data_IF_324622550216
#
_entry.id   IF_324622550216
#
_cell.length_a   1.000
_cell.length_b   1.000
_cell.length_c   1.000
_cell.angle_alpha   90.00
_cell.angle_beta   90.00
_cell.angle_gamma   90.00
#
_symmetry.space_group_name_H-M   'P 1'
#
loop_
_entity.id
_entity.type
_entity.pdbx_description
1 polymer ?
#
# COMPACT_ATOMS: atom_id res chain seq x y z
N UNK A 1 0.39 -62.92 33.58
CA UNK A 1 1.36 -61.24 33.92
C UNK A 1 0.27 -60.80 32.25
N UNK A 2 -0.22 -59.57 33.05
CA UNK A 2 -0.86 -59.01 32.08
C UNK A 2 -0.39 -57.61 31.59
N UNK A 3 -0.13 -57.32 30.36
CA UNK A 3 0.60 -56.58 30.01
C UNK A 3 0.03 -55.75 28.59
N UNK A 4 -0.75 -54.70 29.00
CA UNK A 4 -1.68 -53.57 27.94
C UNK A 4 -0.82 -53.22 27.22
N UNK A 5 -1.47 -53.21 25.53
CA UNK A 5 -1.10 -52.04 24.43
C UNK A 5 -1.81 -50.83 24.82
N UNK A 6 -0.87 -49.73 25.32
CA UNK A 6 -1.67 -48.39 25.41
C UNK A 6 -1.06 -47.50 23.62
N UNK A 7 -2.46 -47.69 23.85
CA UNK A 7 -2.13 -46.64 21.77
C UNK A 7 -2.75 -45.03 22.28
N UNK A 8 -1.49 -44.07 22.32
CA UNK A 8 -1.71 -43.14 22.36
C UNK A 8 -2.42 -42.32 21.34
N UNK A 9 -3.55 -41.99 21.16
CA UNK A 9 -3.94 -41.20 20.31
C UNK A 9 -3.86 -39.85 20.44
N UNK A 10 -3.09 -38.87 19.68
CA UNK A 10 -2.83 -37.42 19.73
C UNK A 10 -3.90 -36.83 18.78
N UNK A 11 -4.97 -36.35 19.41
CA UNK A 11 -5.82 -35.62 18.87
C UNK A 11 -4.81 -33.99 18.85
N UNK A 12 -4.37 -34.19 17.08
CA UNK A 12 -4.13 -32.13 17.15
C UNK A 12 -5.44 -31.34 16.80
N UNK A 13 -5.25 -30.88 17.63
CA UNK A 13 -6.33 -29.61 17.71
C UNK A 13 -5.21 -28.76 16.35
N UNK A 14 -5.98 -28.37 15.13
CA UNK A 14 -5.88 -27.48 14.40
C UNK A 14 -6.47 -26.07 14.35
N UNK A 15 -6.05 -25.17 15.30
CA UNK A 15 -6.57 -23.86 15.32
C UNK A 15 -5.90 -23.33 14.05
N UNK A 16 -6.75 -23.08 13.83
CA UNK A 16 -7.22 -22.65 12.19
C UNK A 16 -7.46 -21.04 13.12
N UNK A 17 -6.22 -20.19 13.33
CA UNK A 17 -6.41 -18.84 13.49
C UNK A 17 -7.54 -18.54 12.36
N UNK A 18 -8.39 -17.24 12.16
CA UNK A 18 -8.87 -16.88 11.16
C UNK A 18 -8.02 -15.60 10.46
N UNK A 19 -7.06 -16.07 9.14
CA UNK A 19 -6.54 -14.78 8.67
C UNK A 19 -7.69 -13.82 8.74
N UNK A 20 -7.39 -12.99 9.42
CA UNK A 20 -8.39 -11.71 8.82
C UNK A 20 -7.55 -11.33 7.95
N UNK A 21 -8.33 -11.05 6.75
CA UNK A 21 -8.18 -10.14 5.95
C UNK A 21 -7.40 -8.46 6.05
N UNK A 22 -6.88 -8.37 6.44
CA UNK A 22 -6.30 -7.03 6.25
C UNK A 22 -6.83 -6.19 5.25
N UNK A 23 -8.23 -5.44 5.25
CA UNK A 23 -8.21 -4.87 4.06
C UNK A 23 -7.90 -3.68 4.00
N UNK A 24 -7.21 -3.77 3.02
CA UNK A 24 -6.86 -2.11 2.68
C UNK A 24 -7.43 -0.48 3.17
N UNK A 25 -6.30 0.10 4.17
CA UNK A 25 -6.82 1.00 4.23
C UNK A 25 -5.90 2.25 3.94
N UNK A 26 -6.14 3.54 4.09
CA UNK A 26 -5.14 4.72 3.65
C UNK A 26 -5.70 5.62 4.92
N UNK A 27 -5.04 5.82 6.16
CA UNK A 27 -5.59 6.72 6.97
C UNK A 27 -6.46 6.71 7.52
N UNK A 28 -6.93 4.95 7.51
CA UNK A 28 -8.11 4.91 7.80
C UNK A 28 -9.80 4.46 7.16
N UNK A 29 -9.07 4.89 6.13
CA UNK A 29 -10.52 5.19 4.82
C UNK A 29 -10.16 3.95 4.46
N UNK A 30 -11.25 2.62 3.55
CA UNK A 30 -11.27 1.75 2.80
C UNK A 30 -11.87 2.01 1.48
N UNK A 31 -11.89 1.23 0.67
CA UNK A 31 -12.73 1.44 -0.23
C UNK A 31 -13.98 0.90 -0.25
N UNK A 32 -15.23 1.71 -0.61
CA UNK A 32 -16.92 1.34 0.00
C UNK A 32 -17.13 2.39 1.15
N UNK A 33 -16.50 2.98 1.76
CA UNK A 33 -16.41 4.00 2.71
C UNK A 33 -17.36 5.23 2.17
N UNK A 34 -17.86 6.01 2.79
CA UNK A 34 -18.83 7.03 2.43
C UNK A 34 -17.89 8.19 2.26
N UNK A 35 -18.57 9.22 1.14
CA UNK A 35 -17.76 10.79 1.19
C UNK A 35 -17.93 11.18 2.48
N UNK A 36 -18.98 10.94 3.48
CA UNK A 36 -19.20 11.62 4.82
C UNK A 36 -18.16 11.24 5.83
N UNK A 37 -17.24 9.78 5.54
CA UNK A 37 -16.29 9.20 6.40
C UNK A 37 -14.96 9.82 5.87
N UNK A 38 -15.22 10.01 4.88
CA UNK A 38 -13.92 11.03 4.92
C UNK A 38 -13.88 12.10 4.93
N UNK A 39 -14.97 13.40 4.84
CA UNK A 39 -15.19 14.60 5.60
C UNK A 39 -15.25 14.51 6.89
N UNK A 40 -15.40 13.31 7.70
CA UNK A 40 -15.74 13.54 9.15
C UNK A 40 -14.21 13.23 9.88
N UNK A 41 -13.32 12.77 8.60
CA UNK A 41 -11.78 12.35 9.11
C UNK A 41 -11.03 13.43 9.69
N UNK A 42 -10.84 13.48 10.80
CA UNK A 42 -10.29 14.28 12.41
C UNK A 42 -8.37 13.77 12.30
N UNK A 43 -7.76 13.84 11.00
CA UNK A 43 -6.39 13.24 11.04
C UNK A 43 -5.37 13.97 10.46
N UNK A 44 -4.27 14.74 10.54
CA UNK A 44 -3.51 15.09 9.50
C UNK A 44 -3.08 15.09 7.94
N UNK A 45 -3.13 13.29 7.92
CA UNK A 45 -2.99 13.12 6.55
C UNK A 45 -4.22 13.43 5.89
N UNK A 46 -5.43 14.25 6.28
CA UNK A 46 -6.72 14.67 5.04
C UNK A 46 -6.23 15.30 4.43
N UNK A 47 -4.99 16.18 4.51
CA UNK A 47 -4.33 17.17 4.03
C UNK A 47 -3.49 16.96 2.43
N UNK A 48 -3.88 15.36 2.73
CA UNK A 48 -2.98 14.57 2.04
C UNK A 48 -3.78 14.18 0.60
N UNK A 49 -4.49 13.98 1.58
CA UNK A 49 -5.80 12.57 0.99
C UNK A 49 -6.17 13.29 -0.57
N UNK A 50 -6.75 13.06 -1.89
CA UNK A 50 -7.59 12.88 -2.60
C UNK A 50 -8.55 11.69 -2.77
N UNK A 51 -9.99 12.03 -2.45
CA UNK A 51 -10.73 10.91 -3.20
C UNK A 51 -11.52 10.84 -3.96
N UNK A 52 -11.69 10.14 -4.54
CA UNK A 52 -13.05 9.21 -5.82
C UNK A 52 -13.55 8.69 -5.52
N UNK A 53 -15.27 8.56 -6.02
CA UNK A 53 -15.97 8.02 -5.38
C UNK A 53 -17.03 7.71 -6.67
N UNK A 54 -18.16 6.70 -6.43
CA UNK A 54 -19.33 7.03 -7.60
C UNK A 54 -20.47 7.52 -7.24
N UNK A 55 -21.31 7.28 -8.13
CA UNK A 55 -22.38 8.19 -8.26
C UNK A 55 -23.47 8.10 -6.83
N UNK A 56 -23.00 6.98 -6.60
CA UNK A 56 -23.61 6.77 -5.37
C UNK A 56 -23.07 7.33 -3.89
N UNK A 57 -21.98 8.34 -4.09
CA UNK A 57 -21.04 8.50 -2.78
C UNK A 57 -20.00 7.67 -2.01
N UNK A 58 -20.18 6.50 -2.39
CA UNK A 58 -18.77 5.18 -1.92
C UNK A 58 -17.01 5.45 -2.85
N UNK A 59 -16.68 5.44 -1.94
CA UNK A 59 -15.28 5.95 -2.31
C UNK A 59 -14.69 4.24 -3.24
N UNK A 60 -14.23 4.99 -4.24
CA UNK A 60 -13.84 3.96 -5.20
C UNK A 60 -11.59 3.74 -5.52
N UNK A 61 -11.75 5.56 -4.64
CA UNK A 61 -10.13 5.61 -4.55
C UNK A 61 -9.93 6.18 -3.68
N UNK A 62 -9.18 6.28 -2.77
CA UNK A 62 -8.27 7.17 -1.97
C UNK A 62 -6.80 7.03 -2.49
N UNK A 63 -5.94 8.57 -2.31
CA UNK A 63 -4.97 8.58 -3.09
C UNK A 63 -4.34 9.44 -2.50
N UNK A 64 -3.57 8.94 -1.24
CA UNK A 64 -2.53 9.85 0.04
C UNK A 64 -1.05 10.54 -0.94
N UNK A 65 -0.71 11.81 -1.21
CA UNK A 65 0.52 11.91 -1.45
C UNK A 65 0.83 13.56 -0.50
N UNK A 66 2.02 12.99 -0.21
CA UNK A 66 2.86 13.60 0.80
C UNK A 66 4.25 14.19 0.24
N UNK A 67 4.49 15.53 -0.08
CA UNK A 67 5.72 15.72 0.02
C UNK A 67 6.72 16.71 0.39
N UNK A 68 8.05 16.95 -0.29
CA UNK A 68 8.92 17.67 0.90
C UNK A 68 9.64 16.89 2.28
N UNK A 69 9.34 15.65 1.96
CA UNK A 69 10.06 14.93 3.05
C UNK A 69 10.99 14.82 3.41
N UNK A 70 12.05 14.69 4.21
CA UNK A 70 13.21 14.84 4.42
C UNK A 70 13.92 13.51 4.01
N UNK A 71 15.15 13.41 2.62
CA UNK A 71 15.71 12.31 2.71
C UNK A 71 16.59 12.33 3.01
N UNK A 72 16.84 11.91 4.45
CA UNK A 72 17.84 11.37 4.97
C UNK A 72 17.51 9.62 5.31
N UNK A 73 18.80 8.91 5.69
CA UNK A 73 18.53 7.34 5.79
C UNK A 73 17.61 7.09 6.90
N UNK A 74 17.34 7.63 8.51
CA UNK A 74 16.60 7.64 9.48
C UNK A 74 14.55 7.34 8.63
N UNK A 75 14.26 9.02 7.67
CA UNK A 75 13.37 9.27 7.01
C UNK A 75 13.13 7.60 6.26
N UNK A 76 13.98 7.72 5.22
CA UNK A 76 14.19 6.75 4.15
C UNK A 76 13.58 5.19 4.98
N UNK A 77 13.61 4.84 5.79
CA UNK A 77 13.98 3.66 6.51
C UNK A 77 12.67 3.66 7.17
N UNK A 78 12.27 4.80 7.64
CA UNK A 78 11.16 4.92 8.24
C UNK A 78 9.91 4.81 7.41
N UNK A 79 9.85 5.69 6.26
CA UNK A 79 8.91 5.28 5.12
C UNK A 79 8.61 4.20 4.92
N UNK A 80 10.00 3.00 4.53
CA UNK A 80 9.66 1.82 3.64
C UNK A 80 9.40 0.82 4.74
N UNK A 81 9.87 0.68 6.08
CA UNK A 81 9.02 0.47 7.43
C UNK A 81 7.53 0.64 7.50
N UNK A 82 7.10 1.33 7.34
CA UNK A 82 5.80 2.00 7.75
C UNK A 82 5.04 1.14 6.27
N UNK A 83 5.48 1.32 5.09
CA UNK A 83 4.45 1.02 4.62
C UNK A 83 4.72 -0.45 4.18
N UNK A 84 5.46 -1.45 4.84
CA UNK A 84 6.00 -2.98 4.63
C UNK A 84 5.20 -3.22 5.46
N UNK A 85 5.40 -3.04 6.69
CA UNK A 85 4.72 -3.24 7.92
C UNK A 85 3.12 -3.24 7.92
N UNK A 86 2.42 -2.04 7.47
CA UNK A 86 1.53 -2.26 6.90
C UNK A 86 0.87 -3.17 5.75
N UNK A 87 0.75 -3.13 5.17
CA UNK A 87 0.35 -3.65 3.78
C UNK A 87 1.11 -5.07 3.44
N UNK A 88 2.38 -5.69 4.12
CA UNK A 88 2.50 -6.79 3.52
C UNK A 88 4.44 -6.83 3.63
N UNK A 89 5.16 -7.50 4.26
CA UNK A 89 6.97 -7.03 4.17
C UNK A 89 6.70 -8.38 2.42
N UNK A 90 7.50 -7.18 1.31
CA UNK A 90 7.70 -8.49 0.05
C UNK A 90 8.93 -7.62 -0.25
N UNK A 91 9.77 -8.39 -1.66
CA UNK A 91 11.33 -8.56 -1.89
C UNK A 91 11.25 -6.76 -2.40
N UNK A 92 10.38 -6.20 -3.11
CA UNK A 92 11.08 -4.87 -3.05
C UNK A 92 11.38 -4.27 -1.49
N UNK A 93 10.86 -3.96 -0.37
CA UNK A 93 10.71 -3.59 1.28
C UNK A 93 12.37 -4.04 1.38
N UNK A 94 13.03 -5.53 1.75
CA UNK A 94 14.28 -5.73 1.49
C UNK A 94 15.35 -5.18 0.75
N UNK A 95 15.12 -5.09 -0.50
CA UNK A 95 16.07 -4.65 -1.43
C UNK A 95 15.72 -2.95 -1.04
N UNK A 96 14.81 -2.33 -1.01
CA UNK A 96 14.66 -1.02 -0.33
C UNK A 96 15.65 -0.69 0.79
N UNK A 97 15.58 -1.44 2.03
CA UNK A 97 15.89 -1.53 3.23
C UNK A 97 17.36 -1.46 3.20
N UNK A 98 17.88 -2.84 2.55
CA UNK A 98 19.24 -2.71 1.80
C UNK A 98 20.11 -1.66 0.90
N UNK A 99 19.45 -1.10 0.20
CA UNK A 99 19.77 0.31 -0.52
C UNK A 99 20.07 1.56 0.24
N UNK A 100 19.34 1.63 1.18
CA UNK A 100 19.32 2.48 2.54
C UNK A 100 20.19 2.47 3.42
N UNK A 101 20.97 0.75 3.54
CA UNK A 101 21.92 0.83 4.42
C UNK A 101 23.38 0.52 3.89
N UNK A 102 23.18 0.69 2.59
CA UNK A 102 24.29 1.04 1.43
C UNK A 102 24.84 2.02 1.64
N UNK A 103 26.62 1.84 1.58
CA UNK A 103 27.30 3.53 1.83
C UNK A 103 27.30 4.37 0.57
N UNK A 104 26.70 3.75 -0.57
CA UNK A 104 26.42 4.21 -2.23
C UNK A 104 25.05 5.44 -1.84
N UNK A 105 24.59 5.22 -0.55
CA UNK A 105 23.34 6.57 -0.35
C UNK A 105 22.34 7.02 -1.83
N UNK A 106 22.07 5.48 -2.86
CA UNK A 106 21.24 6.21 -3.50
C UNK A 106 20.04 5.22 -3.21
N UNK A 107 19.40 5.52 -2.41
CA UNK A 107 17.45 5.39 -2.17
C UNK A 107 17.14 5.80 -3.52
N UNK A 108 16.94 5.00 -4.26
CA UNK A 108 16.55 5.26 -5.75
C UNK A 108 15.11 5.77 -5.56
N UNK A 109 14.17 4.48 -5.30
CA UNK A 109 12.70 4.57 -5.52
C UNK A 109 12.12 3.11 -4.72
N UNK A 110 11.10 3.22 -3.78
CA UNK A 110 10.37 2.35 -3.24
C UNK A 110 8.86 2.07 -4.10
N UNK A 111 8.67 0.93 -5.01
CA UNK A 111 7.56 0.63 -5.54
C UNK A 111 7.07 -0.49 -5.56
N UNK A 112 5.74 -1.12 -4.89
CA UNK A 112 4.93 -2.15 -5.07
C UNK A 112 3.49 -1.91 -5.34
N UNK A 113 3.19 -2.56 -6.00
CA UNK A 113 1.54 -3.18 -6.39
C UNK A 113 1.28 -4.06 -5.40
N UNK A 114 0.66 -3.60 -4.23
CA UNK A 114 -0.20 -4.86 -3.36
C UNK A 114 -1.70 -4.87 -4.19
N UNK A 115 -2.38 -6.31 -3.94
CA UNK A 115 -3.72 -6.91 -4.22
C UNK A 115 -3.93 -7.20 -2.66
N UNK A 116 -5.27 -7.32 -2.76
CA UNK A 116 -5.68 -8.02 -1.59
C UNK A 116 -6.00 -9.53 -2.08
N UNK A 117 -6.59 -10.31 -1.36
CA UNK A 117 -6.67 -12.02 -1.58
C UNK A 117 -7.87 -12.45 -2.66
N UNK A 118 -9.00 -11.36 -2.85
CA UNK A 118 -10.09 -11.66 -3.84
C UNK A 118 -10.10 -10.62 -5.06
N UNK A 119 -8.52 -9.88 -4.90
CA UNK A 119 -8.13 -9.17 -6.29
C UNK A 119 -9.18 -8.14 -6.85
N UNK A 120 -10.06 -7.95 -5.36
CA UNK A 120 -10.93 -6.82 -5.88
C UNK A 120 -10.51 -5.37 -5.60
N UNK A 121 -9.33 -5.15 -5.22
CA UNK A 121 -8.18 -4.18 -4.63
C UNK A 121 -6.63 -4.04 -5.44
N UNK A 122 -6.46 -2.71 -5.59
CA UNK A 122 -4.94 -2.23 -5.71
C UNK A 122 -5.00 -1.64 -5.15
N UNK A 123 -3.19 -1.56 -4.22
CA UNK A 123 -3.00 -0.48 -3.95
C UNK A 123 -1.49 -0.40 -4.51
N UNK A 124 -1.05 0.81 -4.60
CA UNK A 124 -0.14 1.23 -5.20
C UNK A 124 0.81 2.07 -4.75
N UNK A 125 1.76 1.14 -3.57
CA UNK A 125 2.31 2.22 -2.92
C UNK A 125 4.70 2.71 -3.38
N UNK A 126 4.69 3.91 -3.55
CA UNK A 126 5.92 4.89 -4.39
C UNK A 126 6.29 5.42 -2.98
N UNK A 127 7.62 5.78 -2.79
CA UNK A 127 8.49 6.69 -2.11
C UNK A 127 9.76 6.77 -3.46
N UNK A 128 9.70 8.13 -3.74
CA UNK A 128 10.26 8.63 -5.06
C UNK A 128 11.51 10.05 -4.45
N UNK A 129 12.32 10.34 -5.06
CA UNK A 129 13.33 11.74 -4.55
C UNK A 129 11.90 12.60 -5.57
N UNK A 130 11.96 13.39 -5.27
CA UNK A 130 11.32 14.74 -5.82
C UNK A 130 12.63 15.78 -5.88
N UNK A 131 12.72 16.42 -7.03
CA UNK A 131 13.94 17.37 -7.28
C UNK A 131 15.10 16.08 -7.65
N UNK A 132 15.65 15.96 -8.48
CA UNK A 132 16.43 14.61 -8.42
C UNK A 132 17.77 15.53 -8.83
N UNK A 133 17.46 16.62 -9.63
CA UNK A 133 19.12 17.30 -9.42
C UNK A 133 19.42 18.74 -9.01
N UNK A 134 18.76 17.92 -7.33
CA UNK A 134 18.69 19.17 -6.33
C UNK A 134 20.29 18.49 -5.60
N UNK A 135 21.06 19.24 -4.87
CA UNK A 135 22.15 18.99 -3.74
C UNK A 135 20.91 18.52 -2.42
N UNK A 136 19.95 18.33 -2.90
CA UNK A 136 18.81 18.47 -1.43
C UNK A 136 17.52 17.90 -1.90
N UNK A 137 17.31 16.83 -2.46
CA UNK A 137 16.17 16.25 -2.83
C UNK A 137 15.74 15.83 -1.88
N UNK A 138 14.43 16.36 -1.97
CA UNK A 138 12.92 15.79 -0.93
C UNK A 138 12.41 14.50 -1.43
N UNK A 139 12.01 13.90 -0.45
CA UNK A 139 11.07 12.41 -0.94
C UNK A 139 9.79 13.01 -0.99
N UNK A 140 9.12 11.93 -1.64
CA UNK A 140 7.35 12.15 -1.79
C UNK A 140 6.87 11.09 -1.86
N UNK A 141 5.55 10.71 -1.22
CA UNK A 141 5.39 9.40 -0.32
C UNK A 141 4.11 9.51 -1.22
N UNK A 142 3.63 8.02 -2.01
CA UNK A 142 2.62 8.06 -2.52
C UNK A 142 2.14 6.79 -2.60
N UNK A 143 0.85 7.03 -1.68
CA UNK A 143 -0.53 5.61 -2.09
C UNK A 143 -1.65 5.67 -2.35
N UNK A 144 -1.78 4.98 -3.39
CA UNK A 144 -2.92 4.65 -4.30
C UNK A 144 -3.84 3.73 -4.23
N UNK A 145 -4.74 3.64 -3.18
CA UNK A 145 -6.28 2.35 -2.83
C UNK A 145 -6.98 2.90 -4.31
N UNK A 146 -7.30 1.70 -4.95
CA UNK A 146 -8.38 1.62 -5.77
C UNK A 146 -9.10 0.23 -6.11
N UNK A 147 -10.34 0.40 -5.83
CA UNK A 147 -11.09 -0.59 -6.22
C UNK A 147 -10.78 -0.95 -8.05
N UNK A 148 -10.80 -2.50 -8.00
CA UNK A 148 -10.08 -2.96 -8.99
C UNK A 148 -10.51 -2.48 -10.42
N UNK A 149 -11.72 -2.48 -10.31
CA UNK A 149 -13.20 -2.31 -11.31
C UNK A 149 -12.76 -1.07 -12.15
N UNK A 150 -12.84 0.24 -11.10
CA UNK A 150 -12.48 1.86 -11.35
C UNK A 150 -10.62 1.56 -11.49
N UNK A 151 -10.00 1.05 -11.51
CA UNK A 151 -8.83 0.36 -11.64
C UNK A 151 -8.16 0.46 -12.79
N UNK A 152 -9.18 -0.76 -13.53
CA UNK A 152 -9.25 -1.28 -15.04
C UNK A 152 -9.80 -0.42 -16.28
N UNK A 153 -11.27 0.04 -15.51
CA UNK A 153 -11.72 1.51 -16.66
C UNK A 153 -11.09 2.52 -16.44
N UNK A 154 -10.11 3.15 -15.56
CA UNK A 154 -8.95 4.19 -15.51
C UNK A 154 -7.63 3.89 -16.63
N UNK A 155 -7.92 2.28 -16.94
CA UNK A 155 -6.30 1.98 -17.55
C UNK A 155 -6.87 2.23 -19.31
N UNK A 156 -8.10 1.93 -19.38
CA UNK A 156 -9.03 1.79 -20.71
C UNK A 156 -9.04 2.91 -21.16
N UNK A 157 -9.40 4.12 -20.15
CA UNK A 157 -9.45 5.17 -20.93
C UNK A 157 -8.78 6.19 -21.23
N UNK A 158 -6.89 5.65 -20.46
CA UNK A 158 -5.61 6.33 -20.66
C UNK A 158 -5.35 5.86 -22.08
N UNK A 159 -5.37 5.09 -22.18
CA UNK A 159 -4.81 3.95 -23.74
C UNK A 159 -6.03 4.65 -24.87
N UNK A 160 -7.26 4.75 -24.78
CA UNK A 160 -7.98 5.27 -25.76
C UNK A 160 -7.32 6.85 -26.07
N UNK A 161 -7.31 7.28 -25.00
CA UNK A 161 -6.67 8.66 -25.35
C UNK A 161 -5.43 8.99 -25.48
N UNK A 162 -4.55 8.01 -25.50
CA UNK A 162 -3.23 7.93 -25.73
C UNK A 162 -3.49 7.86 -27.33
N UNK A 163 -4.00 6.70 -27.76
CA UNK A 163 -4.75 6.01 -29.26
C UNK A 163 -5.04 7.67 -30.36
N UNK A 164 -5.28 8.72 -29.37
CA UNK A 164 -6.00 9.37 -30.03
C UNK A 164 -4.97 10.60 -30.72
N UNK A 165 -4.03 10.57 -29.83
CA UNK A 165 -2.96 11.67 -29.60
C UNK A 165 -1.71 11.29 -31.13
N UNK A 166 -1.85 10.21 -31.55
CA UNK A 166 -0.95 9.83 -32.69
C UNK A 166 -1.71 10.28 -34.53
N UNK A 167 -1.34 11.25 -34.36
CA UNK A 167 -1.24 11.95 -35.57
C UNK A 167 -0.20 13.60 -36.26
#
# INVERSE_FOLDING_TARGET
MYRTKSRLFLAALALSLPQASLAFDVAGLQIGDSVDDFQSLDSPAKEFLTITHDPEGNIVRIFYRQEGLPNDEKTQAKLVNRICNKYGRVTPCYSALSEIESNDKQFLRFFHLYRDDNETQELRARIRRTKAFSLTPDLTVEIDLMDSAYAKALREQKATASDLIDF
#
